data_IF_363389046883
#
_entry.id   IF_363389046883
#
_cell.length_a   1.000
_cell.length_b   1.000
_cell.length_c   1.000
_cell.angle_alpha   90.00
_cell.angle_beta   90.00
_cell.angle_gamma   90.00
#
_symmetry.space_group_name_H-M   'P 1'
#
loop_
_entity.id
_entity.type
_entity.pdbx_description
1 polymer ?
#
# COMPACT_ATOMS: atom_id res chain seq x y z
N UNK A 1 12.22 17.38 30.81
CA UNK A 1 11.83 17.50 29.41
C UNK A 1 11.30 15.95 29.83
N UNK A 2 9.76 16.16 29.74
CA UNK A 2 8.93 14.55 29.75
C UNK A 2 9.08 14.36 28.38
N UNK A 3 9.62 12.98 28.07
CA UNK A 3 9.81 12.06 27.31
C UNK A 3 8.20 11.62 27.06
N UNK A 4 7.79 12.39 26.05
CA UNK A 4 6.15 11.70 25.06
C UNK A 4 6.38 10.11 24.94
N UNK A 5 5.66 10.19 25.85
CA UNK A 5 5.46 8.32 25.89
C UNK A 5 4.98 8.20 24.06
N UNK A 6 6.00 6.87 23.61
CA UNK A 6 6.35 6.95 22.10
C UNK A 6 5.01 6.15 22.31
N UNK A 7 3.74 7.19 21.41
CA UNK A 7 2.44 6.49 21.44
C UNK A 7 1.72 6.89 19.83
N UNK A 8 0.58 5.30 19.70
CA UNK A 8 -0.20 5.08 18.60
C UNK A 8 -1.47 5.97 18.75
N UNK A 9 -1.56 6.73 18.25
CA UNK A 9 -2.85 7.24 18.25
C UNK A 9 -3.48 7.13 16.80
N UNK A 10 -4.95 6.18 16.96
CA UNK A 10 -6.08 6.13 16.37
C UNK A 10 -6.99 6.84 16.26
N UNK A 11 -7.75 7.38 14.94
CA UNK A 11 -8.99 8.11 14.65
C UNK A 11 -9.76 7.00 14.14
N UNK A 12 -11.02 7.24 14.01
CA UNK A 12 -12.24 6.31 13.40
C UNK A 12 -12.65 8.08 12.79
N UNK A 13 -13.00 7.81 11.65
CA UNK A 13 -13.65 8.72 10.54
C UNK A 13 -14.49 8.41 10.08
N UNK A 14 -16.11 9.34 9.97
CA UNK A 14 -17.11 8.50 9.28
C UNK A 14 -17.37 9.65 8.14
N UNK A 15 -16.64 10.65 7.85
CA UNK A 15 -17.50 11.64 7.03
C UNK A 15 -16.04 12.28 6.61
N UNK A 16 -15.59 12.55 5.42
CA UNK A 16 -14.49 13.78 4.83
C UNK A 16 -14.66 14.75 4.27
N UNK A 17 -15.34 16.31 5.14
CA UNK A 17 -15.79 16.99 4.82
C UNK A 17 -14.54 18.15 3.64
N UNK A 18 -13.70 18.19 4.84
CA UNK A 18 -12.44 18.51 4.22
C UNK A 18 -11.74 17.69 2.80
N UNK A 19 -11.95 16.63 2.68
CA UNK A 19 -11.07 15.89 1.34
C UNK A 19 -9.61 15.22 1.62
N UNK A 20 -9.82 15.70 2.97
CA UNK A 20 -8.13 15.02 3.32
C UNK A 20 -7.95 13.82 3.37
N UNK A 21 -8.90 12.70 3.34
CA UNK A 21 -8.38 11.34 3.90
C UNK A 21 -8.54 10.68 2.71
N UNK A 22 -9.64 11.14 1.45
CA UNK A 22 -10.26 9.82 0.79
C UNK A 22 -9.48 10.29 -0.34
N UNK A 23 -8.93 11.44 -0.82
CA UNK A 23 -7.77 11.24 -1.97
C UNK A 23 -6.31 10.23 -1.60
N UNK A 24 -5.84 10.29 0.08
CA UNK A 24 -5.02 9.49 0.45
C UNK A 24 -5.16 7.97 0.28
N UNK A 25 -6.30 7.86 1.08
CA UNK A 25 -6.46 6.60 0.74
C UNK A 25 -7.14 5.67 -0.77
N UNK A 26 -7.33 6.81 -1.53
CA UNK A 26 -8.02 6.27 -3.51
C UNK A 26 -6.65 6.13 -4.11
N UNK A 27 -5.44 7.43 -3.15
CA UNK A 27 -3.70 6.88 -3.89
C UNK A 27 -3.55 5.90 -3.71
N UNK A 28 -3.61 5.20 -2.18
CA UNK A 28 -3.12 3.81 -2.03
C UNK A 28 -3.79 2.92 -3.00
N UNK A 29 -5.07 2.83 -3.02
CA UNK A 29 -5.33 2.03 -3.70
C UNK A 29 -5.58 2.18 -5.51
N UNK A 30 -5.49 3.15 -6.12
CA UNK A 30 -4.99 3.46 -7.25
C UNK A 30 -2.96 2.76 -7.53
N UNK A 31 -2.34 3.01 -6.27
CA UNK A 31 -0.92 2.73 -6.64
C UNK A 31 -0.82 0.69 -6.78
N UNK A 32 -2.41 0.63 -6.03
CA UNK A 32 -2.05 -1.29 -6.24
C UNK A 32 -3.12 -1.79 -7.28
N UNK A 33 -4.16 -0.83 -7.54
CA UNK A 33 -5.01 -1.30 -8.40
C UNK A 33 -4.39 -1.07 -9.83
N UNK A 34 -4.16 -0.10 -10.37
CA UNK A 34 -3.41 0.39 -11.53
C UNK A 34 -2.54 -0.64 -12.42
N UNK A 35 -1.54 -0.90 -11.69
CA UNK A 35 -0.53 -1.78 -12.13
C UNK A 35 -1.39 -3.50 -12.43
N UNK A 36 -2.18 -3.89 -10.88
CA UNK A 36 -2.56 -5.01 -10.98
C UNK A 36 -3.68 -5.41 -12.41
N UNK A 37 -4.22 -4.26 -12.76
CA UNK A 37 -5.26 -4.10 -13.18
C UNK A 37 -4.64 -3.80 -15.28
N UNK A 38 -3.77 -3.82 -15.34
CA UNK A 38 -2.43 -3.76 -16.92
C UNK A 38 -2.32 -4.98 -17.01
N UNK A 39 -1.88 -5.31 -15.57
CA UNK A 39 -1.15 -7.07 -15.67
C UNK A 39 -2.42 -7.81 -15.87
N UNK A 40 -4.07 -7.82 -15.38
CA UNK A 40 -4.60 -8.56 -15.70
C UNK A 40 -5.15 -8.55 -17.08
N UNK A 41 -5.07 -7.50 -17.61
CA UNK A 41 -5.73 -6.50 -18.97
C UNK A 41 -4.57 -7.60 -20.24
N UNK A 42 -3.12 -7.88 -19.41
CA UNK A 42 -2.04 -8.11 -20.38
C UNK A 42 -2.15 -9.84 -20.67
N UNK A 43 -2.67 -10.30 -19.26
CA UNK A 43 -2.95 -11.73 -19.55
C UNK A 43 -4.31 -12.25 -20.48
N UNK A 44 -5.15 -11.52 -20.26
CA UNK A 44 -6.87 -11.35 -20.48
C UNK A 44 -6.64 -11.33 -22.49
N UNK A 45 -5.32 -10.81 -22.90
CA UNK A 45 -5.29 -10.71 -24.36
C UNK A 45 -5.69 -11.92 -25.19
N UNK A 46 -6.71 -11.38 -25.82
CA UNK A 46 -7.40 -12.43 -26.55
C UNK A 46 -8.07 -13.80 -26.10
N UNK A 47 -8.38 -13.69 -24.79
CA UNK A 47 -9.49 -14.44 -24.08
C UNK A 47 -10.62 -13.84 -23.83
N UNK A 48 -11.58 -15.19 -23.88
CA UNK A 48 -12.99 -14.57 -23.41
C UNK A 48 -12.58 -15.19 -21.83
N UNK A 49 -13.01 -13.98 -20.96
CA UNK A 49 -13.04 -14.14 -19.49
C UNK A 49 -14.50 -13.77 -18.78
N UNK A 50 -14.42 -14.96 -18.23
CA UNK A 50 -16.04 -15.69 -17.56
C UNK A 50 -15.92 -14.73 -16.08
N UNK A 51 -17.20 -14.20 -15.42
CA UNK A 51 -16.93 -13.42 -14.44
C UNK A 51 -16.71 -13.65 -13.61
N UNK A 52 -16.87 -15.55 -13.45
CA UNK A 52 -15.95 -16.09 -12.02
C UNK A 52 -14.37 -15.88 -12.50
N UNK A 53 -13.60 -15.95 -13.25
CA UNK A 53 -12.54 -15.69 -13.61
C UNK A 53 -11.96 -14.02 -13.24
N UNK A 54 -12.97 -13.35 -13.56
CA UNK A 54 -12.78 -11.40 -13.05
C UNK A 54 -13.14 -11.27 -11.75
N UNK A 55 -13.78 -11.97 -11.43
CA UNK A 55 -14.23 -11.89 -10.18
C UNK A 55 -13.03 -12.72 -8.66
N UNK A 56 -12.83 -14.03 -9.17
CA UNK A 56 -11.04 -14.08 -8.15
C UNK A 56 -9.82 -12.90 -8.36
N UNK A 57 -9.89 -12.58 -9.40
CA UNK A 57 -8.92 -11.35 -9.78
C UNK A 57 -9.88 -9.89 -8.84
N UNK A 58 -10.72 -9.46 -8.99
CA UNK A 58 -11.47 -8.71 -8.20
C UNK A 58 -11.40 -8.72 -6.86
N UNK A 59 -11.59 -10.09 -6.21
CA UNK A 59 -12.10 -9.88 -4.91
C UNK A 59 -11.19 -8.92 -4.04
N UNK A 60 -9.99 -9.47 -4.65
CA UNK A 60 -8.72 -8.70 -3.18
C UNK A 60 -8.65 -7.19 -3.65
N UNK A 61 -9.51 -6.54 -4.76
CA UNK A 61 -9.64 -4.81 -4.56
C UNK A 61 -10.76 -4.64 -3.72
N UNK A 62 -11.40 -5.61 -3.94
CA UNK A 62 -12.87 -5.15 -3.83
C UNK A 62 -13.02 -5.45 -1.70
N UNK A 63 -12.26 -6.72 -1.03
CA UNK A 63 -12.10 -6.55 -0.15
C UNK A 63 -11.09 -5.97 1.05
N UNK A 64 -10.01 -5.62 0.03
CA UNK A 64 -8.71 -5.11 0.51
C UNK A 64 -8.57 -3.74 1.48
N UNK A 65 -7.84 -4.02 2.19
CA UNK A 65 -7.62 -3.01 3.03
C UNK A 65 -6.23 -1.92 2.12
N UNK A 66 -6.22 -0.86 2.42
CA UNK A 66 -5.10 0.24 1.38
C UNK A 66 -5.15 0.86 2.50
N UNK A 67 -3.75 1.54 2.46
CA UNK A 67 -3.07 2.44 3.47
C UNK A 67 -1.60 3.36 2.96
N UNK A 68 -1.66 4.32 3.28
CA UNK A 68 -1.06 5.38 3.19
C UNK A 68 -0.47 5.92 4.05
N UNK A 69 1.19 5.70 4.36
CA UNK A 69 1.45 6.84 5.57
C UNK A 69 2.77 7.33 5.06
N UNK A 70 2.63 8.51 5.93
CA UNK A 70 3.79 9.51 5.02
C UNK A 70 5.06 9.64 6.78
N UNK A 71 6.24 9.54 6.71
CA UNK A 71 7.30 9.55 7.68
C UNK A 71 8.01 10.53 7.42
N UNK A 72 7.68 11.23 8.14
CA UNK A 72 8.55 12.68 8.40
C UNK A 72 9.71 12.90 9.63
N UNK A 73 11.15 12.56 9.14
CA UNK A 73 12.11 12.31 9.48
C UNK A 73 12.00 13.92 10.67
N UNK A 74 13.01 13.40 12.24
CA UNK A 74 13.07 14.60 13.22
C UNK A 74 13.49 15.76 12.00
N UNK A 75 13.11 17.11 12.40
CA UNK A 75 13.80 18.56 12.12
C UNK A 75 15.31 18.11 12.25
N UNK A 76 16.45 18.54 11.74
CA UNK A 76 17.28 18.93 12.29
C UNK A 76 17.38 20.49 11.99
N UNK A 77 18.87 20.88 12.99
CA UNK A 77 18.68 22.18 13.03
C UNK A 77 19.07 23.19 12.14
N UNK A 78 19.23 22.88 10.60
CA UNK A 78 19.50 22.93 9.59
C UNK A 78 18.11 23.24 8.15
N UNK A 79 16.88 22.87 8.88
CA UNK A 79 15.78 22.22 8.03
C UNK A 79 15.03 21.56 8.39
N UNK A 80 13.65 21.63 8.03
CA UNK A 80 12.22 20.56 7.73
C UNK A 80 13.07 18.97 7.77
N UNK A 81 12.92 18.01 8.00
CA UNK A 81 13.24 16.31 7.96
C UNK A 81 12.34 16.37 6.86
N UNK A 82 13.10 15.07 5.78
CA UNK A 82 12.45 14.70 4.82
C UNK A 82 11.06 13.79 5.01
N UNK A 83 10.67 13.34 4.21
CA UNK A 83 9.24 12.94 4.22
C UNK A 83 9.54 11.45 3.11
N UNK A 84 8.77 10.85 3.57
CA UNK A 84 8.81 9.53 2.38
C UNK A 84 7.52 8.87 2.47
N UNK A 85 6.47 8.21 1.48
CA UNK A 85 5.30 7.83 1.23
C UNK A 85 5.21 6.53 1.18
N UNK A 86 4.61 5.61 1.92
CA UNK A 86 4.81 4.36 2.26
C UNK A 86 3.49 3.62 1.63
N UNK A 87 3.08 3.07 0.91
CA UNK A 87 1.84 2.44 0.52
C UNK A 87 2.00 1.05 0.91
N UNK A 88 0.40 0.94 1.23
CA UNK A 88 0.63 -0.85 1.59
C UNK A 88 -0.78 -1.31 0.61
N UNK A 89 -1.24 -2.69 0.46
CA UNK A 89 -2.03 -3.47 0.67
C UNK A 89 -2.32 -4.73 1.47
N UNK A 90 -3.78 -5.16 1.66
CA UNK A 90 -3.73 -6.54 1.66
C UNK A 90 -3.35 -8.05 1.04
N UNK A 91 -2.98 -8.35 1.77
CA UNK A 91 -2.73 -10.01 0.63
C UNK A 91 -0.93 -10.02 0.42
N UNK A 92 -0.71 -11.16 -0.29
CA UNK A 92 0.63 -11.67 -0.30
C UNK A 92 1.03 -11.77 -2.08
N UNK A 93 1.74 -11.25 -2.46
CA UNK A 93 2.53 -10.91 -3.50
C UNK A 93 1.55 -10.52 -4.99
N UNK A 94 1.49 -11.26 -6.12
CA UNK A 94 0.38 -11.01 -7.17
C UNK A 94 -0.54 -11.44 -6.73
N UNK A 95 -1.69 -10.65 -7.09
CA UNK A 95 -3.62 -10.94 -6.85
C UNK A 95 -3.45 -12.15 -8.02
N UNK A 96 -4.31 -12.96 -7.16
CA UNK A 96 -5.04 -14.61 -8.38
C UNK A 96 -5.45 -14.06 -9.91
N UNK A 97 -4.87 -14.47 -10.60
CA UNK A 97 -5.23 -13.47 -12.14
C UNK A 97 -6.63 -14.81 -12.15
N UNK A 98 -6.92 -16.03 -11.67
CA UNK A 98 -8.42 -16.51 -12.14
C UNK A 98 -8.54 -16.75 -13.18
N UNK A 99 -7.78 -16.83 -14.37
CA UNK A 99 -7.59 -17.46 -15.20
C UNK A 99 -6.96 -18.50 -15.47
N UNK A 100 -6.84 -19.58 -16.26
CA UNK A 100 -6.27 -20.83 -16.96
C UNK A 100 -5.57 -20.38 -18.18
N UNK A 101 -4.21 -19.78 -17.63
CA UNK A 101 -2.91 -19.63 -18.71
C UNK A 101 -1.72 -19.38 -17.27
N UNK A 102 -0.38 -19.54 -18.18
CA UNK A 102 0.67 -19.65 -16.98
C UNK A 102 0.97 -17.74 -16.86
N UNK A 103 1.45 -17.19 -15.71
CA UNK A 103 1.82 -16.29 -15.44
C UNK A 103 2.97 -15.89 -15.81
N UNK A 104 3.28 -15.32 -17.00
CA UNK A 104 4.69 -15.22 -17.83
C UNK A 104 5.57 -13.80 -17.01
N UNK A 105 4.43 -13.04 -15.95
CA UNK A 105 5.38 -11.53 -15.88
C UNK A 105 4.66 -10.94 -14.82
N UNK A 106 5.15 -10.57 -13.38
CA UNK A 106 4.36 -10.47 -12.61
C UNK A 106 4.06 -8.92 -12.12
N UNK A 107 3.51 -8.71 -10.97
CA UNK A 107 2.68 -7.05 -11.41
C UNK A 107 3.03 -6.15 -11.05
N UNK A 108 4.80 -6.49 -10.29
CA UNK A 108 5.33 -5.67 -10.16
C UNK A 108 6.00 -4.51 -11.30
N UNK A 109 5.92 -5.64 -12.42
CA UNK A 109 6.77 -5.26 -13.28
C UNK A 109 6.00 -3.68 -14.22
N UNK A 110 4.85 -3.79 -14.02
CA UNK A 110 3.63 -2.83 -14.46
C UNK A 110 3.42 -1.69 -13.06
N UNK A 111 4.21 -1.45 -12.43
CA UNK A 111 4.03 -0.46 -11.24
C UNK A 111 5.70 0.44 -11.62
N UNK A 112 4.50 1.77 -11.45
CA UNK A 112 5.76 3.04 -12.23
C UNK A 112 6.79 3.07 -10.67
N UNK A 113 7.82 3.59 -10.84
CA UNK A 113 8.46 3.47 -9.72
C UNK A 113 9.25 5.16 -9.77
N UNK A 114 8.61 5.36 -8.75
CA UNK A 114 8.32 6.81 -7.92
C UNK A 114 9.31 7.09 -7.13
N UNK A 115 10.66 7.68 -7.20
CA UNK A 115 11.22 7.67 -5.87
C UNK A 115 10.98 8.23 -4.57
N UNK A 116 10.21 8.75 -4.30
CA UNK A 116 9.50 9.45 -3.06
C UNK A 116 8.32 8.32 -3.07
N UNK A 117 7.89 7.46 -3.27
CA UNK A 117 6.77 6.22 -2.84
C UNK A 117 7.37 4.85 -2.87
N UNK A 118 7.50 4.41 -1.93
CA UNK A 118 7.36 2.72 -1.27
C UNK A 118 6.61 2.29 -1.47
N UNK A 119 6.50 1.07 -1.65
CA UNK A 119 5.58 0.09 -1.96
C UNK A 119 6.01 -0.97 -1.01
N UNK A 120 5.16 -1.00 0.13
CA UNK A 120 5.36 -1.46 1.68
C UNK A 120 4.63 -3.04 1.35
N UNK A 121 5.22 -4.32 0.85
CA UNK A 121 4.88 -5.81 1.02
C UNK A 121 5.59 -6.38 2.47
N UNK A 122 5.14 -7.34 2.85
CA UNK A 122 5.66 -7.96 3.65
C UNK A 122 6.39 -8.74 3.59
N UNK A 123 7.84 -8.94 3.80
CA UNK A 123 8.50 -9.94 4.01
C UNK A 123 8.86 -10.93 4.74
N UNK A 124 8.39 -12.34 4.46
CA UNK A 124 8.85 -12.70 5.46
C UNK A 124 9.91 -13.30 6.15
N UNK A 125 11.03 -13.09 5.23
CA UNK A 125 12.52 -13.27 5.26
C UNK A 125 13.14 -11.75 5.82
N UNK A 126 12.18 -11.04 5.88
CA UNK A 126 13.20 -9.61 6.36
C UNK A 126 13.65 -9.90 7.41
N UNK A 127 14.50 -9.14 7.76
CA UNK A 127 15.09 -8.64 9.38
C UNK A 127 14.64 -7.88 9.90
N UNK A 128 13.23 -8.15 10.60
CA UNK A 128 12.91 -6.75 11.18
C UNK A 128 12.24 -7.60 12.83
N UNK A 129 12.22 -6.26 13.83
CA UNK A 129 12.10 -6.23 15.02
C UNK A 129 10.47 -6.40 15.25
N UNK A 130 9.65 -5.81 14.47
CA UNK A 130 8.32 -5.63 14.59
C UNK A 130 7.36 -7.00 14.07
N UNK A 131 7.28 -7.87 14.98
CA UNK A 131 6.87 -9.44 15.09
C UNK A 131 5.56 -8.97 15.38
N UNK A 132 3.90 -9.34 14.68
CA UNK A 132 2.52 -9.99 15.14
C UNK A 132 2.87 -9.91 16.23
N UNK A 133 1.94 -9.46 17.07
CA UNK A 133 1.50 -9.90 18.46
C UNK A 133 1.07 -10.98 18.38
N UNK A 134 1.49 -12.17 19.59
CA UNK A 134 1.33 -13.67 19.77
C UNK A 134 -0.38 -13.76 20.06
N UNK A 135 -0.99 -12.51 20.95
CA UNK A 135 -2.36 -12.95 21.28
C UNK A 135 -3.23 -13.90 20.83
N UNK A 136 -3.73 -14.39 22.14
CA UNK A 136 -4.65 -15.88 22.26
C UNK A 136 -6.02 -15.55 21.43
N UNK A 137 -6.26 -14.56 20.77
CA UNK A 137 -7.19 -15.01 19.57
C UNK A 137 -7.20 -15.27 18.40
N UNK A 138 -6.27 -16.33 18.31
CA UNK A 138 -5.26 -17.65 18.08
C UNK A 138 -6.07 -18.77 18.31
N UNK A 139 -8.00 -18.29 17.25
CA UNK A 139 -8.56 -19.78 17.20
C UNK A 139 -7.89 -20.41 16.34
N UNK A 140 -7.55 -21.89 16.38
CA UNK A 140 -6.53 -22.67 15.15
C UNK A 140 -8.52 -22.73 14.35
N UNK A 141 -8.04 -22.56 12.88
CA UNK A 141 -9.25 -22.98 12.43
C UNK A 141 -10.52 -21.33 11.62
N UNK A 142 -9.79 -20.13 12.33
CA UNK A 142 -10.06 -18.93 11.51
C UNK A 142 -9.00 -18.19 10.51
N UNK A 143 -8.87 -19.11 8.93
CA UNK A 143 -7.90 -18.08 8.07
C UNK A 143 -7.46 -16.80 7.98
N UNK A 144 -8.81 -16.20 8.17
CA UNK A 144 -9.18 -15.09 8.07
C UNK A 144 -8.07 -14.04 8.74
N UNK A 145 -7.64 -14.27 9.86
CA UNK A 145 -7.33 -13.62 11.62
C UNK A 145 -5.63 -13.01 11.06
N UNK A 146 -5.19 -13.50 10.03
CA UNK A 146 -3.60 -13.22 9.73
C UNK A 146 -3.16 -12.99 8.45
N UNK A 147 -3.80 -12.46 7.68
CA UNK A 147 -3.02 -12.69 6.02
C UNK A 147 -3.14 -11.34 5.72
N UNK A 148 -1.77 -10.45 5.98
CA UNK A 148 -0.88 -9.79 5.29
C UNK A 148 -2.04 -8.40 5.42
N UNK A 149 -1.91 -7.70 6.36
CA UNK A 149 -2.65 -6.48 6.46
C UNK A 149 -1.61 -5.24 5.95
N UNK A 150 -2.34 -4.07 5.34
CA UNK A 150 -0.95 -3.30 4.87
C UNK A 150 -0.65 -2.49 5.71
N UNK A 151 -0.96 -2.43 6.94
CA UNK A 151 -0.70 -1.40 8.39
C UNK A 151 0.76 -2.40 8.27
N UNK A 152 1.20 -3.33 8.25
CA UNK A 152 1.93 -4.92 8.94
C UNK A 152 2.81 -4.49 8.46
N UNK A 153 2.68 -4.73 6.74
CA UNK A 153 3.59 -4.19 5.46
C UNK A 153 4.50 -2.99 5.67
N UNK A 154 3.42 -2.15 5.89
CA UNK A 154 4.04 -0.69 6.25
C UNK A 154 5.46 -0.81 6.90
N UNK A 155 5.01 -0.88 8.70
CA UNK A 155 5.67 -0.98 9.26
C UNK A 155 6.87 -1.78 9.36
N UNK A 156 6.87 -2.88 9.16
CA UNK A 156 8.09 -3.79 8.67
C UNK A 156 8.69 -3.52 7.68
N UNK A 157 8.72 -2.56 6.91
CA UNK A 157 9.19 -1.41 6.05
C UNK A 157 9.91 -0.52 6.45
N UNK A 158 9.44 0.07 7.30
CA UNK A 158 9.85 1.53 8.03
C UNK A 158 10.40 0.94 8.92
N UNK A 159 10.55 -0.46 9.40
CA UNK A 159 11.35 -0.44 10.89
C UNK A 159 12.95 -0.73 9.83
N UNK A 160 12.48 -1.63 8.84
CA UNK A 160 14.27 -2.26 8.24
C UNK A 160 14.83 -1.13 7.31
N UNK A 161 13.85 -0.11 6.72
CA UNK A 161 14.59 1.87 6.57
C UNK A 161 15.08 1.84 7.39
N UNK A 162 14.57 2.36 8.49
CA UNK A 162 15.44 3.28 9.90
C UNK A 162 16.44 1.89 10.52
N UNK A 163 16.45 0.76 10.42
CA UNK A 163 17.61 -0.12 10.43
C UNK A 163 18.68 0.01 9.76
N UNK A 164 18.30 0.06 8.77
CA UNK A 164 19.48 0.06 7.44
C UNK A 164 20.16 1.40 7.03
N UNK A 165 19.86 2.57 7.54
CA UNK A 165 20.07 4.05 7.98
C UNK A 165 19.60 4.89 6.08
N UNK A 166 18.20 4.19 6.04
CA UNK A 166 17.67 5.18 4.94
C UNK A 166 16.95 5.75 5.48
N UNK A 167 16.40 5.86 6.38
CA UNK A 167 15.65 7.32 7.36
C UNK A 167 15.83 7.18 8.78
N UNK A 168 16.05 8.36 8.91
CA UNK A 168 16.57 8.99 10.25
C UNK A 168 15.48 8.25 11.07
N UNK A 169 15.88 7.51 12.48
CA UNK A 169 14.52 7.65 13.57
C UNK A 169 13.98 8.95 14.27
N UNK A 170 13.21 8.50 15.05
CA UNK A 170 12.70 9.32 16.15
C UNK A 170 11.41 10.56 15.34
N UNK A 171 11.49 10.40 13.91
CA UNK A 171 10.26 10.99 13.33
C UNK A 171 8.96 11.03 13.98
N UNK A 172 7.99 11.28 12.99
CA UNK A 172 6.45 11.02 12.92
C UNK A 172 5.90 10.31 11.79
N UNK A 173 4.93 9.14 11.87
CA UNK A 173 4.40 8.51 11.07
C UNK A 173 2.60 8.60 11.45
N UNK A 174 2.08 9.30 9.79
CA UNK A 174 0.82 9.54 9.81
C UNK A 174 0.43 8.98 8.87
N UNK A 175 -0.39 7.90 8.89
CA UNK A 175 -1.67 7.08 8.22
C UNK A 175 -2.87 7.36 7.99
N UNK A 176 -3.26 7.06 6.78
CA UNK A 176 -4.66 7.12 6.70
C UNK A 176 -5.13 5.44 5.93
N UNK A 177 -5.87 4.57 6.65
CA UNK A 177 -6.31 3.20 6.05
C UNK A 177 -7.45 3.29 5.63
N UNK A 178 -8.04 2.14 4.97
CA UNK A 178 -9.69 2.08 4.32
C UNK A 178 -10.32 1.24 5.05
N UNK A 179 -9.75 0.44 6.11
CA UNK A 179 -10.51 0.03 7.16
C UNK A 179 -9.96 -0.14 8.86
N UNK A 180 -10.48 0.05 9.78
CA UNK A 180 -9.60 -0.08 11.08
C UNK A 180 -9.08 -0.96 11.32
N UNK A 181 -7.62 -0.66 11.99
CA UNK A 181 -6.43 -1.43 12.32
C UNK A 181 -6.88 -2.98 12.95
N UNK A 182 -6.81 -3.79 12.46
CA UNK A 182 -7.11 -5.24 13.75
C UNK A 182 -5.89 -5.06 14.78
N UNK A 183 -5.73 -5.96 15.43
CA UNK A 183 -5.47 -5.72 17.20
C UNK A 183 -3.46 -6.02 16.62
N UNK A 184 -3.70 -7.09 15.70
CA UNK A 184 -2.36 -7.62 15.42
C UNK A 184 -0.94 -6.35 15.14
N UNK A 185 -1.96 -5.44 13.96
CA UNK A 185 -1.31 -4.09 13.87
C UNK A 185 -1.02 -3.58 13.89
N UNK A 186 -1.82 -2.78 15.39
CA UNK A 186 -1.59 -1.92 15.98
C UNK A 186 -0.45 -2.45 16.85
N UNK A 187 -0.35 -3.53 17.55
CA UNK A 187 1.03 -3.89 18.24
C UNK A 187 2.36 -3.82 17.57
N UNK A 188 1.73 -4.16 16.40
CA UNK A 188 2.92 -4.31 15.31
C UNK A 188 3.75 -2.41 15.43
N UNK A 189 2.91 -1.49 14.91
CA UNK A 189 2.83 -0.41 15.10
C UNK A 189 3.88 0.82 16.19
N UNK A 190 3.08 -0.12 17.23
CA UNK A 190 3.08 0.62 18.70
C UNK A 190 5.00 -0.03 19.04
N UNK A 191 5.05 -1.28 18.37
CA UNK A 191 6.66 -1.99 18.53
C UNK A 191 7.03 -1.24 17.58
N UNK A 192 6.98 -0.78 16.75
CA UNK A 192 7.76 0.28 15.76
C UNK A 192 7.99 1.81 16.58
N UNK A 193 7.31 2.23 17.36
CA UNK A 193 7.07 3.23 17.37
C UNK A 193 8.25 2.99 19.19
N UNK A 194 8.15 2.55 19.54
CA UNK A 194 8.95 1.79 20.94
C UNK A 194 10.46 1.66 20.59
N UNK A 195 10.41 1.02 19.34
CA UNK A 195 11.91 0.52 19.17
C UNK A 195 12.34 1.84 18.17
N UNK A 196 11.84 2.50 17.62
CA UNK A 196 12.41 3.74 17.12
C UNK A 196 11.91 4.68 17.30
N UNK A 197 11.55 5.25 18.94
CA UNK A 197 10.64 6.94 19.33
C UNK A 197 10.00 7.12 18.38
N UNK A 198 8.68 7.02 17.88
CA UNK A 198 8.61 7.21 16.75
C UNK A 198 7.00 7.94 17.30
N UNK A 199 6.35 8.96 16.89
CA UNK A 199 5.17 9.18 16.62
C UNK A 199 3.93 8.58 15.73
N UNK A 200 3.17 7.82 15.94
CA UNK A 200 2.07 7.38 15.06
C UNK A 200 0.66 7.60 15.48
N UNK A 201 0.73 8.14 14.17
CA UNK A 201 -1.09 9.10 14.39
C UNK A 201 -1.82 7.94 12.60
N UNK A 202 -2.81 7.48 13.27
CA UNK A 202 -3.45 6.46 12.23
C UNK A 202 -5.10 7.31 12.32
N UNK A 203 -5.50 7.48 10.76
CA UNK A 203 -6.56 7.46 10.73
C UNK A 203 -7.06 6.41 9.63
N UNK A 204 -8.87 6.10 10.27
CA UNK A 204 -9.21 5.21 9.45
C UNK A 204 -10.83 5.03 9.27
N UNK A 205 -10.84 4.52 7.93
CA UNK A 205 -12.82 4.79 7.72
C UNK A 205 -13.83 4.13 8.95
N UNK A 206 -14.18 4.43 9.44
CA UNK A 206 -15.42 3.84 10.22
C UNK A 206 -16.46 2.46 9.09
N UNK A 207 -16.79 1.84 9.44
CA UNK A 207 -17.08 1.03 9.20
C UNK A 207 -18.11 0.95 8.54
N UNK A 208 -19.06 1.69 7.38
CA UNK A 208 -20.64 1.43 6.81
C UNK A 208 -20.43 3.26 6.96
N UNK A 209 -19.67 3.99 7.33
CA UNK A 209 -19.43 5.39 7.31
C UNK A 209 -19.91 5.94 5.79
N UNK A 210 -20.08 7.15 5.81
CA UNK A 210 -19.99 7.94 4.35
C UNK A 210 -18.73 7.81 3.45
N UNK A 211 -17.92 8.29 4.13
CA UNK A 211 -16.57 8.57 3.67
C UNK A 211 -16.05 6.71 3.57
N UNK A 212 -16.44 5.44 4.36
CA UNK A 212 -16.05 4.91 3.68
C UNK A 212 -16.70 4.16 2.23
N UNK A 213 -18.22 3.92 2.15
CA UNK A 213 -19.40 4.55 1.04
C UNK A 213 -18.63 4.72 0.01
N UNK A 214 -18.33 6.35 0.28
CA UNK A 214 -17.32 6.76 -1.33
C UNK A 214 -16.30 5.99 -1.65
N UNK A 215 -15.30 5.97 -0.65
CA UNK A 215 -14.17 4.79 -1.14
C UNK A 215 -14.89 3.62 -1.99
N UNK A 216 -15.79 2.78 -1.40
CA UNK A 216 -16.48 1.29 -1.92
C UNK A 216 -16.77 1.26 -3.06
N UNK A 217 -17.28 2.94 -2.95
CA UNK A 217 -18.34 2.69 -4.75
C UNK A 217 -16.85 3.17 -5.82
N UNK A 218 -15.65 4.49 -5.22
CA UNK A 218 -14.55 4.11 -6.16
C UNK A 218 -14.07 3.12 -6.72
N UNK A 219 -13.88 2.45 -5.42
CA UNK A 219 -13.32 0.59 -5.79
C UNK A 219 -13.59 0.28 -6.70
N UNK A 220 -15.31 0.11 -6.61
CA UNK A 220 -16.03 -0.99 -7.37
C UNK A 220 -16.27 -0.67 -8.90
N UNK A 221 -16.58 1.44 -9.12
CA UNK A 221 -16.36 1.96 -10.30
C UNK A 221 -14.93 1.35 -11.01
N UNK A 222 -13.72 1.38 -10.49
CA UNK A 222 -12.68 1.48 -11.06
C UNK A 222 -12.37 -0.49 -11.40
N UNK A 223 -13.12 -1.13 -10.49
CA UNK A 223 -13.22 -2.74 -11.07
C UNK A 223 -14.12 -3.22 -12.05
N UNK A 224 -15.20 -2.01 -11.89
CA UNK A 224 -16.22 -2.25 -13.72
C UNK A 224 -15.61 -1.67 -14.56
N UNK A 225 -14.75 -0.60 -14.09
CA UNK A 225 -13.96 -0.50 -15.65
C UNK A 225 -12.75 -0.90 -16.12
N UNK A 226 -12.31 -1.89 -15.51
CA UNK A 226 -11.40 -2.71 -15.83
C UNK A 226 -11.87 -4.19 -16.80
N UNK A 227 -13.35 -4.15 -16.16
CA UNK A 227 -13.66 -5.40 -16.23
C UNK A 227 -14.78 -4.99 -17.93
N UNK A 228 -14.75 -4.07 -17.89
CA UNK A 228 -15.39 -3.01 -19.84
C UNK A 228 -14.11 -3.17 -20.28
N UNK A 229 -12.81 -2.98 -20.45
CA UNK A 229 -11.68 -3.35 -20.92
C UNK A 229 -11.12 -4.19 -21.52
N UNK A 230 -11.73 -5.41 -21.07
CA UNK A 230 -11.39 -6.59 -21.35
C UNK A 230 -12.22 -7.37 -22.04
N UNK A 231 -13.71 -6.86 -21.67
CA UNK A 231 -14.82 -7.43 -22.54
C UNK A 231 -14.49 -6.79 -23.76
N UNK A 232 -14.05 -5.26 -24.10
CA UNK A 232 -14.21 -4.79 -25.47
C UNK A 232 -13.52 -5.62 -26.55
N UNK A 233 -14.11 -6.11 -27.94
CA UNK A 233 -13.54 -6.45 -28.74
C UNK A 233 -12.90 -6.03 -29.18
N UNK A 234 -11.51 -6.43 -30.01
CA UNK A 234 -10.13 -5.87 -29.85
C UNK A 234 -10.12 -5.04 -31.85
N UNK A 235 -11.55 -4.99 -32.07
CA UNK A 235 -12.07 -4.73 -33.85
C UNK A 235 -12.43 -3.11 -33.61
N UNK A 236 -12.13 -2.59 -32.71
CA UNK A 236 -12.66 -0.78 -32.30
C UNK A 236 -11.52 0.50 -32.45
N UNK A 237 -10.15 -0.20 -32.19
CA UNK A 237 -8.99 1.01 -32.36
C UNK A 237 -8.38 1.11 -33.91
N UNK A 238 -9.30 2.18 -34.86
CA UNK A 238 -8.61 3.07 -35.50
C UNK A 238 -8.32 4.52 -35.31
N UNK A 239 -7.19 4.57 -35.60
CA UNK A 239 -6.28 5.84 -35.80
C UNK A 239 -5.62 6.21 -34.38
N UNK A 240 -4.21 6.14 -34.55
CA UNK A 240 -3.73 7.61 -34.32
C UNK A 240 -2.45 6.88 -33.60
N UNK A 241 -1.47 6.62 -34.23
CA UNK A 241 -0.15 5.98 -33.68
C UNK A 241 0.45 7.29 -33.56
N UNK A 242 1.25 8.63 -32.70
CA UNK A 242 2.21 9.14 -32.71
C UNK A 242 3.54 8.67 -31.82
N UNK A 243 4.10 8.22 -32.06
CA UNK A 243 5.56 7.87 -31.60
C UNK A 243 6.78 9.20 -31.31
N UNK A 244 6.33 9.50 -29.59
CA UNK A 244 7.26 10.42 -28.92
C UNK A 244 8.46 9.78 -28.34
N UNK A 245 9.57 9.54 -29.03
CA UNK A 245 10.70 9.22 -28.78
C UNK A 245 11.26 10.46 -27.15
N UNK A 246 11.42 9.71 -25.96
CA UNK A 246 11.99 10.39 -25.36
C UNK A 246 13.47 10.12 -25.16
N UNK A 247 14.79 11.03 -25.44
CA UNK A 247 15.86 10.48 -24.39
C UNK A 247 16.49 10.28 -23.43
N UNK A 248 17.38 9.82 -23.39
CA UNK A 248 17.81 9.45 -22.58
C UNK A 248 18.61 10.23 -21.54
N UNK A 249 18.32 11.20 -20.54
CA UNK A 249 19.25 11.75 -19.61
C UNK A 249 19.87 10.78 -18.61
N UNK A 250 21.00 10.97 -18.52
CA UNK A 250 22.29 9.86 -17.48
C UNK A 250 21.61 10.35 -15.95
N UNK A 251 21.56 9.29 -14.92
CA UNK A 251 20.98 9.72 -14.16
C UNK A 251 22.65 10.13 -13.23
N UNK A 252 22.50 11.29 -11.92
CA UNK A 252 23.74 11.97 -11.43
C UNK A 252 23.98 10.84 -10.74
N UNK A 253 25.88 10.68 -10.01
CA UNK A 253 26.45 9.69 -9.45
C UNK A 253 25.98 9.87 -7.76
N UNK A 254 25.85 8.81 -6.81
CA UNK A 254 25.17 8.47 -6.03
C UNK A 254 26.63 8.74 -5.13
N UNK A 255 26.37 9.27 -3.92
CA UNK A 255 27.82 9.13 -3.22
C UNK A 255 27.83 8.29 -1.80
N UNK A 256 29.00 7.82 -1.60
CA UNK A 256 29.00 6.69 -0.76
C UNK A 256 28.51 6.13 0.72
N UNK A 257 28.48 5.78 1.24
CA UNK A 257 28.58 5.99 2.34
C UNK A 257 29.22 5.69 3.71
N UNK A 258 29.15 7.12 4.70
CA UNK A 258 29.91 7.07 5.53
C UNK A 258 29.53 6.68 6.88
N UNK A 259 30.16 5.91 7.57
CA UNK A 259 29.13 4.99 9.03
C UNK A 259 28.00 6.06 9.53
N UNK A 260 26.92 5.46 10.40
CA UNK A 260 25.93 6.00 11.07
C UNK A 260 26.97 6.07 12.25
N UNK A 261 27.20 6.97 13.08
CA UNK A 261 27.02 7.30 15.14
C UNK A 261 25.30 7.59 15.76
#
# INVERSE_FOLDING_TARGET
MHALANRVAQFMVEDDPSGAILPRIEAAFAHHAQPAGAWFRFHAAGLSVSDHAFNVFARRFRTGTFAEFTYTEPATAGGSGRSFVFVGSSGRGDPPLGLDVPVVTPVATFRDRHAVVIHAERDPGADTDVTPSPDREHRPGNPHARDFDAEMGIAETVDRFIRRCDIAAGGRLTGFVSQPMCVSCRAALQRLADNHRLEVFVTALAPGSAAYRQFDRARRDYMFAVREHVDRPRGLNRSGTTRHTVERGRPPAVPSPESCE
#
